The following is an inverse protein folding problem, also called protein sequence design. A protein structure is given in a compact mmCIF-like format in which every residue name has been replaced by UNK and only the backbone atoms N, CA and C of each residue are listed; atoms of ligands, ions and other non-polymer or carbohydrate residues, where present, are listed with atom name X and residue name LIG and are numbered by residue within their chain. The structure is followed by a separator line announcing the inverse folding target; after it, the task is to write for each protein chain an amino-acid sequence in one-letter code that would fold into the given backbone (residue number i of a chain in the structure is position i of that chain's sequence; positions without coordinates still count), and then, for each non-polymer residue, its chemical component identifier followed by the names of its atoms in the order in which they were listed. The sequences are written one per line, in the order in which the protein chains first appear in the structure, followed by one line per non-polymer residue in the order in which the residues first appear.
data_IF_973713568051
#
_entry.id   IF_973713568051
#
_cell.length_a   1.000
_cell.length_b   1.000
_cell.length_c   1.000
_cell.angle_alpha   90.00
_cell.angle_beta   90.00
_cell.angle_gamma   90.00
#
_symmetry.space_group_name_H-M   'P 1'
#
loop_
_entity.id
_entity.type
_entity.pdbx_description
1 polymer ?
#
# COMPACT_ATOMS: atom_id res chain seq x y z
N UNK A 1 -7.09 13.53 -9.32
CA UNK A 1 -6.03 14.80 -8.48
C UNK A 1 -5.89 14.27 -6.78
N UNK A 2 -4.83 13.79 -6.81
CA UNK A 2 -4.34 12.89 -5.11
C UNK A 2 -5.23 14.72 -4.00
N UNK A 3 -5.65 15.91 -4.23
CA UNK A 3 -5.76 16.45 -2.90
C UNK A 3 -6.91 16.42 -3.15
N UNK A 4 -8.18 15.73 -3.51
CA UNK A 4 -9.61 15.36 -3.63
C UNK A 4 -9.72 13.59 -2.58
N UNK A 5 -7.96 13.29 -2.21
CA UNK A 5 -8.15 11.82 -1.55
C UNK A 5 -7.92 11.76 -0.19
N UNK A 6 -7.76 11.25 0.98
CA UNK A 6 -7.44 11.30 2.28
C UNK A 6 -6.65 9.70 2.49
N UNK A 7 -5.22 10.01 2.63
CA UNK A 7 -4.52 8.63 3.08
C UNK A 7 -5.07 7.94 4.21
N UNK A 8 -6.10 8.79 4.81
CA UNK A 8 -6.64 7.80 6.31
C UNK A 8 -8.04 7.30 5.91
N UNK A 9 -8.07 7.22 4.64
CA UNK A 9 -9.74 6.55 3.98
C UNK A 9 -8.87 5.31 3.38
N UNK A 10 -7.52 5.41 3.38
CA UNK A 10 -7.10 3.78 2.64
C UNK A 10 -6.27 2.97 4.08
N UNK A 11 -6.82 3.53 5.48
CA UNK A 11 -5.54 3.24 6.57
C UNK A 11 -6.43 1.88 6.71
N UNK A 12 -5.75 0.79 7.77
CA UNK A 12 -6.46 -0.53 7.95
C UNK A 12 -6.66 -0.53 9.36
N UNK A 13 -7.29 -1.14 10.07
CA UNK A 13 -7.43 -1.21 11.42
C UNK A 13 -6.83 -2.90 11.94
N UNK A 14 -6.90 -3.19 13.06
CA UNK A 14 -6.15 -4.57 13.17
C UNK A 14 -7.69 -5.67 12.60
N UNK A 15 -9.13 -4.64 12.75
CA UNK A 15 -10.20 -5.91 12.52
C UNK A 15 -10.47 -5.75 11.19
N UNK A 16 -9.75 -4.98 10.44
CA UNK A 16 -9.71 -5.20 8.64
C UNK A 16 -8.73 -5.93 8.11
N UNK A 17 -7.81 -6.05 9.17
CA UNK A 17 -6.50 -7.41 8.07
C UNK A 17 -7.05 -8.53 8.40
N UNK A 18 -8.01 -9.32 8.83
CA UNK A 18 -8.21 -10.70 8.55
C UNK A 18 -7.84 -10.98 9.89
N UNK A 19 -6.98 -12.29 9.84
CA UNK A 19 -6.96 -13.48 11.01
C UNK A 19 -5.22 -14.00 10.32
N UNK A 20 -4.36 -12.84 11.65
CA UNK A 20 -3.04 -13.57 11.36
C UNK A 20 -2.60 -13.85 12.34
N UNK A 21 -3.27 -14.94 13.34
CA UNK A 21 -2.74 -15.73 14.35
C UNK A 21 -2.37 -14.71 15.81
N UNK A 22 -2.94 -13.72 15.74
CA UNK A 22 -2.52 -12.57 16.77
C UNK A 22 -1.83 -11.87 16.43
N UNK A 23 -1.04 -11.87 15.25
CA UNK A 23 -0.07 -10.58 14.39
C UNK A 23 -1.25 -9.20 13.82
N UNK A 24 -2.59 -9.26 14.13
CA UNK A 24 -2.74 -8.30 13.13
C UNK A 24 -2.64 -6.88 13.17
N UNK A 25 -2.21 -6.70 15.04
CA UNK A 25 -1.82 -5.09 15.56
C UNK A 25 -0.92 -4.89 14.28
N UNK A 26 0.38 -5.48 14.56
CA UNK A 26 1.69 -5.39 14.10
C UNK A 26 1.50 -5.54 12.07
N UNK A 27 0.65 -6.00 11.71
CA UNK A 27 0.37 -6.39 10.82
C UNK A 27 -0.27 -5.41 9.69
N UNK A 28 -1.51 -4.73 10.75
CA UNK A 28 -2.48 -3.42 10.25
C UNK A 28 -0.96 -1.97 10.69
N UNK A 29 -0.35 -1.68 11.15
CA UNK A 29 0.97 -0.83 11.92
C UNK A 29 1.89 -0.74 10.51
N UNK A 30 2.37 -2.35 10.13
CA UNK A 30 3.18 -2.33 9.12
C UNK A 30 2.69 -1.84 7.60
N UNK A 31 1.29 -2.72 7.27
CA UNK A 31 0.76 -1.80 6.34
C UNK A 31 0.48 -0.37 6.11
N UNK A 32 -0.01 0.40 7.56
CA UNK A 32 0.14 1.63 7.38
C UNK A 32 0.81 2.53 7.06
N UNK A 33 2.01 1.94 7.70
CA UNK A 33 3.43 3.17 7.35
C UNK A 33 3.99 2.67 5.99
N UNK A 34 3.28 1.43 5.28
CA UNK A 34 3.80 1.44 3.94
C UNK A 34 2.69 1.80 2.76
N UNK A 35 1.39 2.10 3.52
CA UNK A 35 0.76 2.99 2.80
C UNK A 35 0.93 4.60 3.00
N UNK A 36 1.43 4.92 3.73
CA UNK A 36 2.16 6.29 3.95
C UNK A 36 3.71 6.68 2.83
N UNK A 37 4.32 5.43 2.68
CA UNK A 37 5.39 5.13 2.09
C UNK A 37 4.90 5.75 0.65
N UNK A 38 3.90 4.66 -0.23
CA UNK A 38 3.41 4.63 -0.86
C UNK A 38 2.56 6.36 -1.20
N UNK A 39 1.82 6.56 -0.27
CA UNK A 39 1.11 8.02 -0.63
C UNK A 39 1.87 8.64 -1.10
N UNK A 40 3.60 9.36 0.13
CA UNK A 40 4.50 9.98 -0.82
C UNK A 40 5.25 10.17 -1.92
N UNK A 41 5.14 8.73 -2.43
CA UNK A 41 5.50 8.70 -3.67
C UNK A 41 4.87 8.73 -4.84
N UNK A 42 3.39 8.83 -4.68
CA UNK A 42 2.41 8.72 -5.83
C UNK A 42 2.30 10.54 -5.90
N UNK A 43 2.42 10.64 -7.28
CA UNK A 43 2.28 12.20 -7.80
C UNK A 43 0.85 12.66 -7.57
N UNK A 44 1.03 14.02 -6.88
CA UNK A 44 -0.23 14.46 -7.20
C UNK A 44 -1.35 14.92 -7.86
N UNK A 45 -0.92 14.93 -9.01
CA UNK A 45 -1.79 14.84 -10.75
C UNK A 45 -2.04 13.66 -10.83
N UNK A 46 -1.74 12.85 -10.13
CA UNK A 46 -2.93 11.37 -10.62
C UNK A 46 -4.00 11.30 -10.42
N UNK A 47 -4.53 10.72 -11.48
CA UNK A 47 -5.76 10.49 -11.29
C UNK A 47 -6.77 9.47 -9.77
N UNK A 48 -7.27 9.84 -9.58
CA UNK A 48 -7.88 9.26 -8.37
C UNK A 48 -8.30 7.54 -8.31
N UNK A 49 -8.64 7.36 -9.35
CA UNK A 49 -9.11 5.64 -9.92
C UNK A 49 -7.52 5.27 -9.84
N UNK A 50 -6.98 5.73 -10.11
CA UNK A 50 -5.14 5.67 -10.55
C UNK A 50 -4.80 4.88 -9.00
N UNK A 51 -4.95 5.96 -8.30
CA UNK A 51 -4.08 5.93 -6.36
C UNK A 51 -5.35 5.09 -6.05
N UNK A 52 -6.01 4.47 -6.08
CA UNK A 52 -7.11 3.48 -5.19
C UNK A 52 -6.44 2.41 -6.01
N UNK A 53 -6.58 2.24 -7.88
CA UNK A 53 -5.81 1.03 -8.20
C UNK A 53 -4.47 0.86 -7.39
N UNK A 54 -3.60 1.64 -7.10
CA UNK A 54 -2.48 1.57 -6.91
C UNK A 54 -2.12 0.85 -5.13
N UNK A 55 -2.86 2.31 -4.29
CA UNK A 55 -3.33 1.28 -2.92
C UNK A 55 -3.89 0.13 -2.78
N UNK A 56 -4.80 -0.07 -3.49
CA UNK A 56 -5.68 -1.27 -2.85
C UNK A 56 -4.89 -2.78 -3.40
N UNK A 57 -3.86 -2.12 -4.53
CA UNK A 57 -2.81 -3.44 -5.27
C UNK A 57 -1.93 -3.87 -4.32
N UNK A 58 -1.14 -2.50 -3.58
CA UNK A 58 -0.90 -2.99 -2.18
C UNK A 58 -1.25 -4.31 -1.21
N UNK A 59 -2.15 -3.38 -0.68
CA UNK A 59 -2.70 -4.54 0.36
C UNK A 59 -3.33 -6.08 -0.42
N UNK A 60 -3.22 -6.07 -1.56
CA UNK A 60 -3.85 -7.23 -2.44
C UNK A 60 -2.76 -8.18 -2.63
N UNK A 61 -1.54 -7.58 -2.82
CA UNK A 61 -0.55 -7.78 -3.03
C UNK A 61 0.39 -8.95 -1.54
N UNK A 62 0.44 -8.12 -1.03
CA UNK A 62 0.64 -7.84 0.44
C UNK A 62 -0.14 -8.96 1.28
N UNK A 63 -1.57 -9.13 1.90
CA UNK A 63 -2.05 -9.74 1.87
C UNK A 63 -2.18 -11.40 1.74
N UNK A 64 -1.51 -11.50 0.57
CA UNK A 64 -1.97 -13.11 -0.23
C UNK A 64 -0.62 -13.80 0.34
N UNK A 65 0.69 -12.48 1.24
CA UNK A 65 1.83 -13.44 1.10
C UNK A 65 2.20 -13.22 2.59
N UNK A 66 2.56 -14.32 2.95
CA UNK A 66 3.55 -13.87 4.39
C UNK A 66 4.53 -13.30 4.95
N UNK A 67 5.37 -12.61 3.49
CA UNK A 67 6.06 -11.54 3.38
C UNK A 67 5.56 -10.28 4.38
N UNK A 68 4.78 -9.89 4.83
CA UNK A 68 4.17 -8.85 5.80
C UNK A 68 4.45 -9.54 7.19
N UNK A 69 4.91 -10.47 7.62
CA UNK A 69 5.38 -11.18 8.74
C UNK A 69 6.69 -11.55 9.00
N UNK A 70 6.89 -12.21 7.66
CA UNK A 70 8.40 -12.62 7.67
C UNK A 70 9.48 -11.67 6.93
N UNK A 71 9.03 -10.90 6.47
CA UNK A 71 9.96 -9.87 5.69
C UNK A 71 10.37 -8.63 6.74
N UNK A 72 11.67 -8.02 6.46
CA UNK A 72 11.69 -6.98 7.13
C UNK A 72 11.53 -5.57 6.29
N UNK A 73 10.89 -4.80 7.61
CA UNK A 73 10.61 -3.25 6.84
C UNK A 73 10.83 -2.63 6.17
N UNK A 74 12.33 -2.71 5.51
CA UNK A 74 13.19 -2.17 4.98
C UNK A 74 12.41 -2.73 3.04
N UNK A 75 12.57 -4.09 3.41
CA UNK A 75 12.12 -5.22 2.36
C UNK A 75 11.05 -5.26 1.71
N UNK A 76 9.94 -4.70 2.78
CA UNK A 76 8.84 -4.66 2.35
C UNK A 76 8.35 -2.96 1.30
N UNK A 77 9.06 -1.71 2.30
CA UNK A 77 9.38 -0.85 1.53
C UNK A 77 9.94 -0.83 0.40
N UNK A 78 11.03 -1.53 0.17
CA UNK A 78 12.08 -1.66 -1.76
C UNK A 78 10.67 -2.53 -2.47
N UNK A 79 10.07 -3.03 -1.80
CA UNK A 79 9.06 -3.60 -2.39
C UNK A 79 8.26 -2.93 -2.76
N UNK A 80 7.25 -1.89 -2.22
CA UNK A 80 6.46 -1.03 -2.63
C UNK A 80 6.56 -0.17 -3.27
N UNK A 81 7.92 0.56 -3.00
CA UNK A 81 8.21 1.70 -3.74
C UNK A 81 8.72 0.92 -5.32
N UNK A 82 9.16 -0.26 -5.67
CA UNK A 82 8.70 -0.75 -7.20
C UNK A 82 8.02 -1.37 -7.83
N UNK A 83 6.68 -1.47 -7.18
CA UNK A 83 5.31 -1.77 -7.15
C UNK A 83 4.79 -0.56 -7.62
N UNK A 84 4.85 0.54 -6.92
CA UNK A 84 4.65 1.98 -7.72
C UNK A 84 4.70 2.12 -8.42
N UNK A 85 6.50 2.22 -9.31
CA UNK A 85 7.56 2.65 -10.36
C UNK A 85 6.78 2.02 -11.28
N UNK A 86 6.72 0.42 -11.21
CA UNK A 86 6.10 -0.28 -12.26
C UNK A 86 4.44 0.20 -12.83
N UNK A 87 3.71 0.51 -11.25
CA UNK A 87 2.54 0.99 -11.50
C UNK A 87 1.93 1.94 -12.66
N UNK A 88 2.99 2.89 -11.84
CA UNK A 88 2.83 4.62 -12.35
C UNK A 88 3.35 4.49 -14.11
N UNK A 89 4.03 3.27 -14.26
CA UNK A 89 5.06 3.31 -15.68
C UNK A 89 3.84 2.90 -16.77
N UNK A 90 3.38 1.46 -16.38
CA UNK A 90 2.06 1.53 -17.13
C UNK A 90 1.40 1.77 -17.18
N UNK A 91 0.75 3.09 -16.38
CA UNK A 91 -0.18 4.07 -16.78
C UNK A 91 0.63 4.70 -17.51
N UNK A 92 1.33 5.09 -18.20
CA UNK A 92 2.14 5.87 -18.71
C UNK A 92 2.01 5.70 -20.36
N UNK A 93 1.61 4.54 -20.46
CA UNK A 93 1.77 3.64 -21.63
C UNK A 93 -0.12 3.73 -22.54
N UNK A 94 -1.17 4.77 -21.81
CA UNK A 94 -2.24 4.44 -22.06
C UNK A 94 -3.03 6.30 -22.75
#
# INVERSE_FOLDING_TARGET
MKELLNVQDYLFSNFDVGDWEGDEERVAETLNELIHVAWEQIPDDLACEQIDLIINGIWEHLRGDLALVEAEYDELVDWVTHYIQSSLDDNIEL
#
